data_IF_963803066461
#
_entry.id   IF_963803066461
#
_cell.length_a   1.000
_cell.length_b   1.000
_cell.length_c   1.000
_cell.angle_alpha   90.00
_cell.angle_beta   90.00
_cell.angle_gamma   90.00
#
_symmetry.space_group_name_H-M   'P 1'
#
loop_
_entity.id
_entity.type
_entity.pdbx_description
1 polymer ?
#
# COMPACT_ATOMS: atom_id res chain seq x y z
N UNK A 1 8.84 -20.68 80.21
CA UNK A 1 10.07 -21.77 80.05
C UNK A 1 9.17 -23.34 79.25
N UNK A 2 8.13 -23.21 79.24
CA UNK A 2 6.90 -23.83 78.27
C UNK A 2 7.24 -24.09 76.91
N UNK A 3 7.32 -22.68 76.47
CA UNK A 3 7.14 -22.72 75.02
C UNK A 3 8.12 -23.25 74.02
N UNK A 4 9.37 -23.82 74.76
CA UNK A 4 10.46 -24.10 74.34
C UNK A 4 10.38 -25.63 74.09
N UNK A 5 9.49 -26.67 74.57
CA UNK A 5 9.59 -27.78 74.82
C UNK A 5 8.51 -28.38 73.96
N UNK A 6 7.50 -27.52 73.12
CA UNK A 6 6.67 -28.08 72.57
C UNK A 6 7.15 -28.19 70.59
N UNK A 7 8.40 -27.52 70.82
CA UNK A 7 8.62 -27.21 69.19
C UNK A 7 9.06 -28.47 68.57
N UNK A 8 8.53 -29.17 68.06
CA UNK A 8 8.74 -30.14 67.13
C UNK A 8 9.46 -29.64 65.86
N UNK A 9 10.75 -29.63 65.24
CA UNK A 9 11.21 -29.05 64.20
C UNK A 9 10.90 -29.62 63.20
N UNK A 10 9.83 -29.24 62.20
CA UNK A 10 9.80 -29.96 60.57
C UNK A 10 11.05 -30.29 60.18
N UNK A 11 11.13 -31.57 60.20
CA UNK A 11 12.44 -32.10 59.73
C UNK A 11 12.72 -31.46 58.12
N UNK A 12 13.92 -31.05 57.88
CA UNK A 12 14.02 -30.40 56.84
C UNK A 12 14.34 -30.90 55.69
N UNK A 13 13.23 -31.00 54.48
CA UNK A 13 12.87 -31.41 53.51
C UNK A 13 14.48 -31.09 52.21
N UNK A 14 15.30 -31.88 51.90
CA UNK A 14 16.59 -31.38 51.30
C UNK A 14 16.80 -31.03 50.25
N UNK A 15 17.52 -29.96 50.05
CA UNK A 15 16.97 -29.25 48.80
C UNK A 15 17.93 -30.44 47.81
N UNK A 16 18.01 -30.29 46.14
CA UNK A 16 18.64 -30.65 45.41
C UNK A 16 20.15 -30.32 45.00
N UNK A 17 21.18 -30.98 44.74
CA UNK A 17 22.48 -30.56 45.06
C UNK A 17 22.40 -29.13 43.49
N UNK A 18 21.54 -29.77 42.53
CA UNK A 18 21.70 -28.93 41.37
C UNK A 18 20.94 -27.31 42.20
N UNK A 19 20.28 -27.04 42.95
CA UNK A 19 19.32 -25.95 43.50
C UNK A 19 19.82 -25.18 44.47
N UNK A 20 21.07 -25.49 44.62
CA UNK A 20 22.48 -25.10 45.44
C UNK A 20 23.51 -24.27 44.64
N UNK A 21 23.24 -23.52 43.87
CA UNK A 21 24.32 -23.04 43.02
C UNK A 21 24.15 -21.74 43.55
N UNK A 22 22.93 -21.00 44.18
CA UNK A 22 23.12 -19.56 44.54
C UNK A 22 24.11 -19.40 45.57
N UNK A 23 23.92 -21.07 46.54
CA UNK A 23 24.59 -21.49 47.68
C UNK A 23 25.77 -21.36 47.50
N UNK A 24 25.94 -21.88 46.58
CA UNK A 24 27.67 -22.28 46.17
C UNK A 24 28.47 -20.88 46.00
N UNK A 25 27.90 -20.16 44.95
CA UNK A 25 28.52 -18.85 44.87
C UNK A 25 28.43 -17.99 45.82
N UNK A 26 27.18 -17.62 47.12
CA UNK A 26 27.49 -16.90 47.99
C UNK A 26 27.93 -17.27 49.14
N UNK A 27 28.74 -18.86 49.40
CA UNK A 27 29.98 -19.26 50.03
C UNK A 27 31.21 -19.08 49.80
N UNK A 28 31.14 -19.05 48.34
CA UNK A 28 32.40 -19.06 47.79
C UNK A 28 32.49 -17.06 47.82
N UNK A 29 31.87 -16.69 47.15
CA UNK A 29 31.93 -14.97 47.51
C UNK A 29 32.24 -14.45 48.97
N UNK A 30 32.24 -15.34 49.81
CA UNK A 30 32.19 -14.89 51.60
C UNK A 30 33.26 -15.45 51.88
N UNK A 31 34.16 -16.25 51.25
CA UNK A 31 35.69 -16.70 51.30
C UNK A 31 36.60 -16.09 50.33
N UNK A 32 35.79 -15.59 49.38
CA UNK A 32 37.38 -14.99 48.40
C UNK A 32 36.90 -13.83 48.25
N UNK A 33 35.57 -13.17 48.84
CA UNK A 33 35.60 -11.71 48.28
C UNK A 33 34.65 -11.53 47.37
N UNK A 34 34.53 -10.28 46.69
CA UNK A 34 32.96 -10.04 45.65
C UNK A 34 33.90 -10.62 44.32
N UNK A 35 33.23 -11.69 43.84
CA UNK A 35 33.24 -11.87 42.45
C UNK A 35 33.28 -10.63 41.03
N UNK A 36 34.01 -11.18 40.01
CA UNK A 36 34.10 -10.73 38.55
C UNK A 36 32.39 -10.18 38.34
N UNK A 37 32.58 -9.53 37.31
CA UNK A 37 30.75 -9.60 36.64
C UNK A 37 30.22 -8.52 37.85
N UNK A 38 29.17 -8.58 37.04
CA UNK A 38 27.87 -7.87 37.78
C UNK A 38 27.33 -8.20 38.99
N UNK A 39 26.78 -9.22 38.98
CA UNK A 39 26.33 -9.60 40.49
C UNK A 39 27.57 -10.12 41.52
N UNK A 40 28.98 -10.09 40.77
CA UNK A 40 29.49 -9.90 41.90
C UNK A 40 30.04 -8.80 42.08
N UNK A 41 29.93 -7.49 41.81
CA UNK A 41 30.11 -6.16 42.44
C UNK A 41 29.11 -5.80 43.20
N UNK A 42 27.54 -6.03 42.81
CA UNK A 42 26.79 -6.32 43.45
C UNK A 42 26.80 -6.07 45.21
N UNK A 43 25.73 -5.25 46.32
CA UNK A 43 26.49 -5.62 47.68
C UNK A 43 25.98 -7.33 47.90
N UNK A 44 26.28 -7.80 49.24
CA UNK A 44 26.30 -9.23 48.90
C UNK A 44 24.72 -9.35 49.01
N UNK A 45 24.03 -8.52 50.32
CA UNK A 45 22.25 -9.21 50.31
C UNK A 45 21.48 -8.99 49.06
N UNK A 46 22.04 -8.02 48.49
CA UNK A 46 21.20 -7.09 46.87
C UNK A 46 21.25 -8.30 45.93
N UNK A 47 22.58 -9.08 46.04
CA UNK A 47 22.51 -10.29 45.29
C UNK A 47 21.88 -11.10 45.74
N UNK A 48 22.35 -11.52 46.60
CA UNK A 48 21.95 -12.84 47.43
C UNK A 48 19.96 -12.97 47.14
N UNK A 49 19.31 -11.89 47.96
CA UNK A 49 17.69 -11.29 47.66
C UNK A 49 17.53 -11.36 46.50
N UNK A 50 18.01 -10.50 45.58
CA UNK A 50 17.67 -10.37 44.38
C UNK A 50 17.93 -11.54 43.25
N UNK A 51 18.50 -12.15 43.54
CA UNK A 51 18.76 -14.11 43.10
C UNK A 51 17.25 -14.74 43.49
N UNK A 52 17.01 -15.07 45.17
CA UNK A 52 15.67 -15.34 45.13
C UNK A 52 14.33 -14.94 44.78
N UNK A 53 14.47 -13.72 45.16
CA UNK A 53 13.48 -12.76 44.39
C UNK A 53 12.93 -13.10 42.91
N UNK A 54 13.45 -13.13 41.97
CA UNK A 54 13.31 -12.89 41.01
C UNK A 54 13.64 -13.95 40.31
N UNK A 55 14.22 -15.04 40.91
CA UNK A 55 13.72 -16.75 40.62
C UNK A 55 12.54 -16.89 41.21
N UNK A 56 11.69 -16.41 42.34
CA UNK A 56 10.48 -17.40 42.73
C UNK A 56 9.79 -16.75 42.06
N UNK A 57 9.75 -15.35 41.38
CA UNK A 57 9.12 -15.21 39.70
C UNK A 57 9.21 -15.92 38.53
N UNK A 58 10.55 -16.81 38.65
CA UNK A 58 10.57 -17.53 37.61
C UNK A 58 9.97 -18.56 37.95
N UNK A 59 9.95 -19.53 38.73
CA UNK A 59 9.35 -20.46 39.33
C UNK A 59 8.27 -21.10 39.59
N UNK A 60 7.59 -19.92 40.18
CA UNK A 60 6.38 -20.01 40.69
C UNK A 60 4.85 -18.99 40.52
N UNK A 61 5.80 -18.12 39.85
CA UNK A 61 4.85 -17.01 38.99
C UNK A 61 4.69 -15.78 39.73
N UNK A 62 3.80 -15.13 38.97
CA UNK A 62 3.56 -13.60 40.08
C UNK A 62 2.78 -13.62 41.23
N UNK A 63 2.13 -14.59 41.12
CA UNK A 63 0.85 -14.54 42.49
C UNK A 63 1.51 -15.70 43.63
N UNK A 64 3.16 -15.96 43.67
CA UNK A 64 3.56 -16.71 44.11
C UNK A 64 3.31 -15.74 45.73
N UNK A 65 3.09 -16.78 47.37
CA UNK A 65 3.07 -16.54 48.24
C UNK A 65 4.32 -16.68 48.77
N UNK A 66 5.05 -15.84 49.23
CA UNK A 66 6.42 -16.27 49.59
C UNK A 66 6.52 -16.45 51.06
N UNK A 67 5.27 -16.58 52.25
CA UNK A 67 4.95 -17.38 53.23
C UNK A 67 4.79 -18.53 52.92
N UNK A 68 4.34 -18.95 51.64
CA UNK A 68 4.37 -20.69 51.93
C UNK A 68 5.40 -21.29 50.89
N UNK A 69 6.33 -20.91 51.19
CA UNK A 69 7.58 -21.01 49.71
C UNK A 69 8.43 -21.93 51.21
N UNK A 70 8.50 -23.41 50.57
CA UNK A 70 9.26 -23.89 51.83
C UNK A 70 11.03 -23.51 51.36
N UNK A 71 12.21 -24.03 52.68
CA UNK A 71 13.27 -23.44 52.36
C UNK A 71 14.06 -24.80 51.09
N UNK A 72 13.61 -25.81 50.41
CA UNK A 72 13.64 -26.01 49.28
C UNK A 72 13.46 -25.19 47.82
N UNK A 73 12.09 -24.87 47.85
CA UNK A 73 11.80 -24.30 46.92
C UNK A 73 12.59 -22.63 46.66
N UNK A 74 12.63 -22.33 47.85
CA UNK A 74 13.50 -21.16 47.91
C UNK A 74 14.99 -21.74 47.49
N UNK A 75 15.44 -22.64 47.69
CA UNK A 75 16.95 -22.77 47.17
C UNK A 75 16.81 -23.19 45.62
N UNK A 76 15.87 -23.32 45.20
CA UNK A 76 15.37 -24.06 43.36
C UNK A 76 15.25 -22.00 42.73
N UNK A 77 14.43 -21.80 43.71
CA UNK A 77 13.89 -20.42 43.36
C UNK A 77 15.17 -19.54 42.67
N UNK A 78 16.19 -19.73 43.99
CA UNK A 78 17.66 -18.49 44.20
C UNK A 78 18.35 -19.21 43.08
N UNK A 79 18.43 -20.67 42.76
CA UNK A 79 19.25 -20.96 41.28
C UNK A 79 18.88 -20.47 40.31
N UNK A 80 17.46 -20.50 39.98
CA UNK A 80 16.86 -20.54 38.82
C UNK A 80 17.35 -19.10 38.49
N UNK A 81 17.24 -18.03 39.38
CA UNK A 81 17.43 -16.08 39.45
C UNK A 81 18.80 -16.18 38.89
N UNK A 82 19.72 -16.88 40.07
CA UNK A 82 21.08 -16.34 40.11
C UNK A 82 22.04 -16.76 38.60
N UNK A 83 20.79 -18.02 37.45
CA UNK A 83 21.44 -18.43 36.43
C UNK A 83 21.12 -17.34 35.38
N UNK A 84 20.39 -16.41 35.89
CA UNK A 84 19.94 -15.20 34.79
C UNK A 84 20.95 -13.91 35.21
N UNK A 85 20.86 -13.48 36.23
CA UNK A 85 21.83 -12.83 37.08
C UNK A 85 23.55 -13.18 36.76
N UNK A 86 23.99 -13.69 37.11
CA UNK A 86 25.05 -13.69 36.77
C UNK A 86 25.39 -13.48 35.07
N UNK A 87 24.39 -13.72 34.29
CA UNK A 87 24.87 -13.39 33.32
C UNK A 87 25.18 -12.06 32.46
N UNK A 88 24.42 -11.36 33.94
CA UNK A 88 24.46 -9.51 33.50
C UNK A 88 23.06 -8.70 33.53
N UNK A 89 23.42 -7.40 33.50
CA UNK A 89 21.85 -6.41 33.51
C UNK A 89 20.95 -6.77 32.08
N UNK A 90 22.04 -7.17 31.08
CA UNK A 90 21.18 -7.74 29.63
C UNK A 90 20.15 -8.48 29.75
N UNK A 91 20.77 -9.50 30.35
CA UNK A 91 20.02 -10.89 30.22
C UNK A 91 18.46 -10.88 31.08
N UNK A 92 18.72 -9.99 32.13
CA UNK A 92 17.86 -9.75 33.14
C UNK A 92 16.93 -9.47 32.68
N UNK A 93 16.99 -7.99 31.80
CA UNK A 93 16.12 -7.37 30.92
C UNK A 93 15.39 -8.31 29.95
N UNK A 94 16.06 -9.05 28.88
CA UNK A 94 15.88 -10.45 28.25
C UNK A 94 14.55 -11.00 28.98
N UNK A 95 15.13 -11.42 29.98
CA UNK A 95 14.34 -12.27 30.78
C UNK A 95 12.78 -11.33 31.39
N UNK A 96 12.58 -10.79 31.68
CA UNK A 96 11.70 -9.70 32.00
C UNK A 96 10.72 -9.07 30.76
N UNK A 97 11.73 -8.84 29.63
CA UNK A 97 11.28 -9.13 28.12
C UNK A 97 10.29 -10.47 28.05
N UNK A 98 10.99 -11.39 28.16
CA UNK A 98 10.11 -13.35 28.35
C UNK A 98 8.68 -13.12 28.85
N UNK A 99 8.82 -12.82 30.02
CA UNK A 99 7.59 -12.53 31.09
C UNK A 99 6.43 -12.08 30.56
N UNK A 100 7.09 -10.69 30.20
CA UNK A 100 6.11 -9.92 29.16
C UNK A 100 5.50 -10.43 28.42
N UNK A 101 6.08 -10.42 27.55
CA UNK A 101 5.35 -11.28 25.88
C UNK A 101 4.54 -12.42 25.75
N UNK A 102 5.12 -13.28 27.06
CA UNK A 102 4.79 -14.45 27.38
C UNK A 102 2.78 -14.56 27.77
N UNK A 103 2.23 -13.55 28.02
CA UNK A 103 1.17 -13.14 28.30
C UNK A 103 0.43 -11.97 27.37
N UNK A 104 -1.07 -12.46 26.74
CA UNK A 104 -1.45 -11.32 25.77
C UNK A 104 -1.50 -9.83 26.83
N UNK A 105 -1.24 -8.92 25.63
CA UNK A 105 -0.94 -7.63 25.85
C UNK A 105 -2.76 -7.45 26.21
N UNK A 106 -2.97 -7.35 27.06
CA UNK A 106 -4.43 -6.66 28.06
C UNK A 106 -4.12 -5.56 28.51
N UNK A 107 -4.90 -5.10 29.55
CA UNK A 107 -4.51 -3.46 30.71
C UNK A 107 -4.23 -4.23 31.76
N UNK A 108 -3.34 -5.56 31.86
CA UNK A 108 -2.67 -5.86 33.19
C UNK A 108 -1.47 -5.64 33.31
N UNK A 109 -1.10 -4.18 33.75
CA UNK A 109 0.08 -3.32 33.84
C UNK A 109 1.01 -4.83 34.14
N UNK A 110 2.54 -3.52 34.61
CA UNK A 110 3.35 -4.44 34.92
C UNK A 110 3.51 -4.91 36.18
N UNK A 111 2.71 -4.14 37.23
CA UNK A 111 2.08 -5.08 38.69
C UNK A 111 1.39 -6.31 38.74
N UNK A 112 1.03 -6.69 37.66
CA UNK A 112 0.35 -8.06 37.15
C UNK A 112 1.34 -9.42 37.15
N UNK A 113 2.34 -8.64 35.71
CA UNK A 113 3.33 -9.59 35.53
C UNK A 113 4.22 -10.22 36.34
N UNK A 114 5.04 -8.65 37.46
CA UNK A 114 5.90 -9.12 38.35
C UNK A 114 5.54 -8.90 39.54
N UNK A 115 3.80 -9.35 40.00
CA UNK A 115 3.34 -9.08 41.03
C UNK A 115 4.51 -9.62 42.53
N UNK A 116 4.89 -10.98 42.59
CA UNK A 116 6.00 -10.74 43.87
C UNK A 116 7.34 -10.19 44.01
N UNK A 117 8.23 -9.96 42.73
CA UNK A 117 8.85 -9.62 42.77
C UNK A 117 8.88 -8.06 43.12
N UNK A 118 8.28 -7.63 41.92
CA UNK A 118 8.00 -6.22 41.89
C UNK A 118 7.46 -5.74 43.21
N UNK A 119 6.46 -6.00 43.74
CA UNK A 119 6.47 -5.98 45.41
C UNK A 119 7.16 -5.96 46.60
N UNK A 120 8.21 -6.93 46.44
CA UNK A 120 8.79 -7.25 47.68
C UNK A 120 10.12 -5.87 47.29
N UNK A 121 10.31 -5.54 45.74
CA UNK A 121 11.28 -4.88 45.46
C UNK A 121 11.07 -3.32 46.36
N UNK A 122 9.47 -3.11 45.70
CA UNK A 122 8.43 -1.85 46.38
C UNK A 122 8.90 -1.41 47.32
N UNK A 123 8.95 -2.87 48.48
CA UNK A 123 8.95 -2.73 50.21
C UNK A 123 9.97 -2.65 50.29
N UNK A 124 11.30 -2.63 49.50
CA UNK A 124 12.43 -2.36 50.20
C UNK A 124 13.24 -1.06 49.27
N UNK A 125 12.11 -0.11 49.88
CA UNK A 125 12.02 1.97 49.84
C UNK A 125 13.54 2.45 50.31
N UNK A 126 13.89 1.41 51.66
CA UNK A 126 14.18 2.09 53.09
C UNK A 126 15.92 1.50 53.00
N UNK A 127 16.22 0.94 51.88
CA UNK A 127 17.16 0.44 51.37
C UNK A 127 18.02 0.88 50.75
N UNK A 128 18.85 1.74 49.90
CA UNK A 128 19.51 2.27 49.13
C UNK A 128 20.26 1.20 48.27
N UNK A 129 20.33 0.37 48.70
CA UNK A 129 21.23 -0.42 48.05
C UNK A 129 21.12 -1.45 47.00
N UNK A 130 19.45 -1.60 46.99
CA UNK A 130 18.74 -2.03 46.00
C UNK A 130 18.39 -1.51 44.82
N UNK A 131 19.04 -0.04 44.60
CA UNK A 131 18.66 1.45 44.11
C UNK A 131 19.17 0.90 42.23
N UNK A 132 20.10 0.23 42.43
CA UNK A 132 20.86 -1.00 41.25
C UNK A 132 20.07 -1.90 40.52
N UNK A 133 19.15 -2.53 41.14
CA UNK A 133 17.94 -3.21 40.67
C UNK A 133 16.91 -2.50 40.25
N UNK A 134 16.51 -1.46 41.21
CA UNK A 134 15.58 -0.53 40.99
C UNK A 134 15.17 -0.34 39.39
N UNK A 135 16.70 0.70 39.50
CA UNK A 135 16.82 1.47 38.23
C UNK A 135 16.57 0.29 37.14
N UNK A 136 17.08 -0.60 36.91
CA UNK A 136 16.85 -1.35 35.90
C UNK A 136 15.67 -1.74 35.59
N UNK A 137 15.11 -2.26 36.85
CA UNK A 137 13.36 -2.69 36.74
C UNK A 137 12.70 -1.25 36.11
N UNK A 138 12.79 -0.26 37.13
CA UNK A 138 12.21 1.10 36.08
C UNK A 138 12.26 1.77 34.95
N UNK A 139 13.38 1.41 34.66
CA UNK A 139 14.13 1.87 33.19
C UNK A 139 13.33 0.63 32.68
N UNK A 140 12.84 -0.63 32.47
CA UNK A 140 12.43 -1.47 31.54
C UNK A 140 10.77 -1.49 31.58
N UNK A 141 10.24 -1.29 32.94
CA UNK A 141 8.53 -0.96 33.10
C UNK A 141 8.68 0.91 31.75
N UNK A 142 9.35 1.37 32.16
CA UNK A 142 8.85 2.89 31.21
C UNK A 142 9.16 2.43 30.02
N UNK A 143 10.08 1.85 29.26
CA UNK A 143 10.25 1.22 27.95
C UNK A 143 9.21 0.64 27.50
N UNK A 144 8.70 -0.41 28.41
CA UNK A 144 8.03 -1.54 27.50
C UNK A 144 6.38 -1.55 28.20
N UNK A 145 5.85 -0.60 29.12
CA UNK A 145 4.78 -0.65 29.22
C UNK A 145 3.82 0.92 29.07
N UNK A 146 2.99 1.28 28.82
CA UNK A 146 2.51 2.33 28.78
C UNK A 146 2.01 3.46 29.74
N UNK A 147 3.51 3.63 30.33
CA UNK A 147 3.08 4.59 31.77
C UNK A 147 2.98 6.41 31.20
N UNK A 148 2.40 6.54 31.96
CA UNK A 148 1.80 7.92 31.80
C UNK A 148 3.24 8.98 32.26
N UNK A 149 3.49 10.11 31.91
CA UNK A 149 4.33 11.22 31.83
C UNK A 149 4.00 11.57 33.72
N UNK A 150 4.81 11.51 34.20
CA UNK A 150 4.49 11.57 35.55
C UNK A 150 3.89 10.79 37.04
N UNK A 151 3.49 9.61 36.45
CA UNK A 151 3.52 8.27 37.17
C UNK A 151 4.79 7.61 37.64
N UNK A 152 4.47 7.69 39.22
CA UNK A 152 5.70 6.79 39.57
C UNK A 152 5.68 5.08 39.49
N UNK A 153 7.42 4.79 39.71
CA UNK A 153 7.53 3.90 39.30
C UNK A 153 8.56 3.45 40.25
N UNK A 154 8.86 2.34 41.64
CA UNK A 154 10.03 2.27 42.32
C UNK A 154 10.29 3.82 42.62
N UNK A 155 10.15 4.52 43.65
CA UNK A 155 9.70 5.52 43.43
C UNK A 155 10.38 7.27 43.30
N UNK A 156 10.12 6.81 41.55
CA UNK A 156 10.79 7.67 40.90
C UNK A 156 9.73 8.00 39.61
N UNK A 157 9.32 9.43 38.94
CA UNK A 157 8.57 9.51 37.97
C UNK A 157 8.49 9.62 37.12
N UNK A 158 7.80 8.79 35.81
CA UNK A 158 8.12 8.22 34.26
C UNK A 158 8.24 9.95 34.09
N UNK A 159 9.08 10.19 32.77
CA UNK A 159 9.83 11.52 32.77
C UNK A 159 9.40 11.61 31.28
N UNK A 160 8.81 10.96 30.66
CA UNK A 160 7.98 10.63 29.51
C UNK A 160 7.06 9.47 29.45
N UNK A 161 6.18 9.36 28.32
CA UNK A 161 5.31 8.04 27.76
C UNK A 161 6.32 7.72 26.99
N UNK A 162 6.97 6.47 26.86
CA UNK A 162 8.05 5.90 25.71
C UNK A 162 7.30 4.93 25.08
N UNK A 163 6.24 4.56 25.63
CA UNK A 163 5.11 3.49 24.19
C UNK A 163 3.82 3.61 24.75
N UNK A 164 3.21 2.90 23.97
CA UNK A 164 1.55 3.53 23.77
C UNK A 164 1.04 2.13 23.26
N UNK A 165 -0.58 1.86 24.45
CA UNK A 165 -1.27 1.12 23.65
C UNK A 165 -2.43 2.02 23.33
N UNK A 166 -3.29 1.39 22.06
CA UNK A 166 -4.07 1.83 20.97
C UNK A 166 -4.95 3.08 21.84
N UNK A 167 -5.19 2.88 23.17
CA UNK A 167 -6.24 3.64 23.98
C UNK A 167 -5.38 4.97 24.41
N UNK A 168 -4.02 4.85 24.79
CA UNK A 168 -3.41 6.02 25.55
C UNK A 168 -2.47 6.44 24.20
N UNK A 169 -2.49 6.22 23.35
CA UNK A 169 -2.05 7.12 21.79
C UNK A 169 -3.35 8.01 21.56
N UNK A 170 -4.93 7.65 21.30
CA UNK A 170 -5.74 8.53 21.29
C UNK A 170 -5.79 9.42 22.10
N UNK A 171 -5.31 9.17 23.51
CA UNK A 171 -5.71 10.28 24.29
C UNK A 171 -4.54 11.26 24.32
N UNK A 172 -3.37 10.72 23.74
CA UNK A 172 -2.62 11.99 23.65
C UNK A 172 -2.37 12.33 23.04
N UNK A 173 -2.86 11.83 21.34
CA UNK A 173 -2.49 12.16 20.49
C UNK A 173 -3.98 12.76 19.40
N UNK A 174 -5.14 12.08 19.87
CA UNK A 174 -6.14 12.73 19.52
C UNK A 174 -6.44 11.48 17.75
N UNK A 175 -5.78 10.72 17.53
CA UNK A 175 -5.50 9.58 16.30
C UNK A 175 -6.90 8.56 16.71
N UNK A 176 -7.37 8.64 15.96
CA UNK A 176 -8.54 7.59 16.07
C UNK A 176 -7.73 6.26 15.70
N UNK A 177 -8.11 5.12 16.79
CA UNK A 177 -8.10 3.98 16.89
C UNK A 177 -7.73 3.19 15.90
N UNK A 178 -8.88 3.20 14.82
CA UNK A 178 -8.68 2.90 13.43
C UNK A 178 -7.63 3.54 12.60
N UNK A 179 -7.59 4.39 12.53
CA UNK A 179 -6.64 4.97 11.47
C UNK A 179 -5.11 4.19 12.04
N UNK A 180 -4.87 4.76 13.79
CA UNK A 180 -3.73 4.21 14.18
C UNK A 180 -3.45 2.33 13.88
N UNK A 181 -4.57 1.59 14.25
CA UNK A 181 -4.38 0.42 14.40
C UNK A 181 -3.89 0.31 12.87
N UNK A 182 -4.70 0.15 11.47
CA UNK A 182 -4.74 0.01 10.60
C UNK A 182 -3.36 0.66 10.21
N UNK A 183 -2.44 1.86 10.19
CA UNK A 183 -1.28 1.76 10.23
C UNK A 183 -0.13 1.06 10.97
N UNK A 184 -0.60 0.78 11.84
CA UNK A 184 0.33 -0.12 12.66
C UNK A 184 -0.02 -1.61 12.23
N UNK A 185 -0.73 -1.99 11.95
CA UNK A 185 -1.06 -3.67 10.97
C UNK A 185 0.08 -3.23 9.76
N UNK A 186 0.30 -2.46 9.10
CA UNK A 186 0.56 -2.20 7.70
C UNK A 186 2.27 -2.46 8.05
N UNK A 187 2.41 -2.14 9.46
CA UNK A 187 4.24 -2.16 9.83
C UNK A 187 4.35 -3.20 10.90
N UNK A 188 3.66 -4.45 11.08
CA UNK A 188 3.10 -5.41 11.52
C UNK A 188 3.43 -4.88 13.05
N UNK A 189 3.13 -3.97 13.65
CA UNK A 189 3.06 -3.65 15.04
C UNK A 189 1.89 -4.27 16.13
N UNK A 190 0.64 -4.02 14.87
CA UNK A 190 -0.67 -4.99 15.17
C UNK A 190 -1.43 -5.69 13.97
N UNK A 191 -2.80 -6.29 14.48
CA UNK A 191 -3.40 -7.62 13.54
C UNK A 191 -4.82 -7.13 13.69
N UNK A 192 -5.77 -7.06 12.52
CA UNK A 192 -6.99 -7.32 13.11
C UNK A 192 -7.52 -8.79 13.38
N UNK A 193 -8.39 -8.74 14.36
CA UNK A 193 -8.73 -9.68 15.37
C UNK A 193 -10.07 -10.03 14.09
N UNK A 194 -9.98 -11.41 13.69
CA UNK A 194 -11.16 -12.10 13.18
C UNK A 194 -12.32 -11.98 13.55
N UNK A 195 -12.77 -12.01 15.17
CA UNK A 195 -14.03 -12.21 16.27
C UNK A 195 -14.03 -10.79 15.94
N UNK A 196 -13.30 -10.01 16.95
CA UNK A 196 -13.89 -8.47 17.01
C UNK A 196 -13.84 -7.38 16.35
N UNK A 197 -13.07 -7.44 14.82
CA UNK A 197 -12.94 -7.05 13.51
C UNK A 197 -12.05 -5.83 13.83
N UNK A 198 -11.80 -5.08 15.48
CA UNK A 198 -10.47 -4.46 15.82
C UNK A 198 -9.10 -4.88 15.24
N UNK A 199 -8.54 -4.06 15.80
CA UNK A 199 -6.91 -3.65 15.98
C UNK A 199 -6.35 -4.16 17.13
N UNK A 200 -6.00 -5.24 17.01
CA UNK A 200 -4.95 -5.92 18.48
C UNK A 200 -3.63 -5.59 18.19
N UNK A 201 -2.68 -4.90 19.43
CA UNK A 201 -1.51 -4.40 19.19
C UNK A 201 -0.83 -5.88 19.26
N UNK A 202 0.16 -6.14 18.89
CA UNK A 202 1.24 -7.64 18.83
C UNK A 202 2.44 -6.73 20.02
N UNK A 203 2.90 -5.44 20.06
CA UNK A 203 3.68 -4.75 21.21
C UNK A 203 3.05 -3.54 21.41
N UNK A 204 2.94 -3.22 22.92
CA UNK A 204 2.95 -1.55 23.13
C UNK A 204 3.92 -0.60 21.61
N UNK A 205 3.50 0.27 21.47
CA UNK A 205 3.87 0.73 20.09
C UNK A 205 4.97 2.11 20.66
N UNK A 206 5.95 2.38 20.13
CA UNK A 206 7.25 3.06 20.43
C UNK A 206 6.63 4.39 20.32
N UNK A 207 6.99 5.47 21.14
CA UNK A 207 5.67 7.22 21.05
C UNK A 207 6.54 8.35 19.83
N UNK A 208 7.78 7.79 19.34
CA UNK A 208 8.14 8.18 17.89
C UNK A 208 7.64 7.46 16.92
N UNK A 209 7.22 6.48 16.34
CA UNK A 209 6.52 6.08 15.42
C UNK A 209 4.91 6.36 15.89
N UNK A 210 4.27 6.56 16.71
CA UNK A 210 3.11 6.81 17.16
C UNK A 210 2.82 8.34 16.52
N UNK A 211 3.97 9.41 16.95
CA UNK A 211 4.10 10.79 16.63
C UNK A 211 4.56 10.75 14.88
N UNK A 212 5.24 9.71 14.49
CA UNK A 212 5.52 9.85 13.29
C UNK A 212 3.72 9.39 12.03
N UNK A 213 3.47 8.25 12.64
CA UNK A 213 1.93 7.80 12.08
C UNK A 213 0.77 9.35 12.27
N UNK A 214 0.83 9.70 13.18
CA UNK A 214 -0.35 11.00 13.13
C UNK A 214 0.27 12.07 12.30
N UNK A 215 1.86 12.38 12.39
CA UNK A 215 2.02 13.74 11.65
C UNK A 215 1.52 12.95 10.02
N UNK A 216 1.91 11.78 9.40
CA UNK A 216 1.39 11.31 8.12
C UNK A 216 0.15 11.14 7.97
N UNK A 217 -0.97 10.73 8.79
CA UNK A 217 -2.27 10.70 8.90
C UNK A 217 -2.63 12.37 9.00
N UNK A 218 -2.16 13.01 9.57
CA UNK A 218 -2.89 14.49 9.75
C UNK A 218 -2.53 15.39 8.25
N UNK A 219 -1.56 14.57 7.72
CA UNK A 219 -1.13 15.50 6.04
C UNK A 219 -1.50 15.06 4.72
N UNK A 220 -3.16 13.58 5.28
CA UNK A 220 -3.48 12.90 4.41
C UNK A 220 -4.78 14.15 3.89
N UNK A 221 -5.59 14.19 2.63
CA UNK A 221 -6.14 15.11 1.81
C UNK A 221 -7.33 14.01 1.55
N UNK A 222 -8.32 14.73 1.56
CA UNK A 222 -9.57 14.13 1.14
C UNK A 222 -9.68 14.33 -0.57
N UNK A 223 -10.39 13.14 -0.78
CA UNK A 223 -10.48 13.37 -2.18
C UNK A 223 -10.86 14.91 -3.14
N UNK A 224 -11.63 15.53 -2.33
CA UNK A 224 -11.90 17.20 -2.73
C UNK A 224 -10.75 17.58 -2.60
N UNK A 225 -9.65 17.60 -2.07
CA UNK A 225 -8.62 18.65 -1.50
C UNK A 225 -7.40 18.18 -2.69
N UNK A 226 -7.29 16.47 -2.54
CA UNK A 226 -6.58 15.60 -3.68
C UNK A 226 -6.73 16.01 -5.03
N UNK A 227 -8.19 16.40 -5.42
CA UNK A 227 -8.53 16.79 -6.85
C UNK A 227 -7.80 18.26 -6.95
N UNK A 228 -8.00 19.13 -6.30
CA UNK A 228 -7.73 20.69 -6.52
C UNK A 228 -6.10 20.55 -6.51
N UNK A 229 -5.65 19.96 -5.19
CA UNK A 229 -4.08 19.73 -5.71
C UNK A 229 -3.85 19.23 -6.92
N UNK A 230 -4.22 17.85 -7.64
CA UNK A 230 -4.07 17.81 -8.89
C UNK A 230 -4.42 18.54 -10.28
N UNK A 231 -5.60 19.44 -9.65
CA UNK A 231 -6.03 20.08 -10.94
C UNK A 231 -6.98 20.02 -11.85
N UNK A 232 -7.47 19.00 -10.98
CA UNK A 232 -8.98 18.03 -11.49
C UNK A 232 -10.16 18.19 -10.56
N UNK A 233 -11.15 17.73 -10.82
CA UNK A 233 -12.40 17.37 -10.13
C UNK A 233 -12.63 16.52 -9.48
N UNK A 234 -13.39 16.09 -8.27
CA UNK A 234 -13.55 15.15 -7.44
C UNK A 234 -13.82 13.87 -8.40
N UNK A 235 -14.56 14.03 -9.30
CA UNK A 235 -15.16 12.33 -10.19
C UNK A 235 -13.94 11.97 -10.95
N UNK A 236 -13.11 12.89 -11.46
CA UNK A 236 -11.97 12.23 -12.44
C UNK A 236 -11.16 12.10 -11.16
N UNK A 237 -10.79 12.48 -9.92
CA UNK A 237 -9.74 11.82 -9.07
C UNK A 237 -10.34 10.63 -8.61
N UNK A 238 -11.41 10.13 -8.42
CA UNK A 238 -11.83 8.95 -8.25
C UNK A 238 -11.89 8.30 -9.46
N UNK A 239 -12.19 8.15 -10.62
CA UNK A 239 -11.55 7.30 -11.82
C UNK A 239 -10.17 7.19 -11.95
N UNK A 240 -9.37 8.01 -11.62
CA UNK A 240 -8.07 7.79 -11.45
C UNK A 240 -7.23 7.01 -10.96
N UNK A 241 -8.11 6.57 -9.42
CA UNK A 241 -7.89 6.20 -8.28
C UNK A 241 -8.19 4.51 -8.66
N UNK A 242 -9.74 4.55 -9.27
CA UNK A 242 -9.73 3.13 -9.44
C UNK A 242 -9.38 2.47 -10.92
N UNK A 243 -8.77 3.01 -11.50
CA UNK A 243 -7.34 3.19 -12.59
C UNK A 243 -6.22 2.86 -12.46
N UNK A 244 -5.81 2.98 -10.74
CA UNK A 244 -4.52 2.87 -10.38
C UNK A 244 -3.75 3.69 -11.11
N UNK A 245 -4.13 4.53 -11.31
CA UNK A 245 -3.15 5.66 -11.38
C UNK A 245 -2.98 6.64 -10.37
N UNK A 246 -3.52 6.99 -9.41
CA UNK A 246 -3.10 7.75 -8.21
C UNK A 246 -3.92 6.70 -7.14
N UNK A 247 -2.47 6.14 -6.02
CA UNK A 247 -3.34 5.44 -5.16
C UNK A 247 -3.97 5.77 -4.42
N UNK A 248 -5.01 5.40 -3.56
CA UNK A 248 -5.65 5.43 -2.20
C UNK A 248 -4.41 5.19 -1.22
N UNK A 249 -3.91 6.04 -0.14
CA UNK A 249 -2.89 5.53 1.49
C UNK A 249 -4.00 4.13 1.75
N UNK A 250 -5.20 4.06 1.93
CA UNK A 250 -5.96 2.93 2.36
C UNK A 250 -6.98 1.98 1.28
N UNK A 251 -6.39 0.83 1.81
CA UNK A 251 -6.74 0.00 0.34
C UNK A 251 -8.10 0.02 0.42
N UNK A 252 -8.47 0.06 1.14
CA UNK A 252 -10.20 -0.54 1.85
C UNK A 252 -11.05 0.12 0.41
N UNK A 253 -11.97 -1.13 -0.07
CA UNK A 253 -12.89 -0.11 -0.56
C UNK A 253 -14.19 0.39 -0.46
N UNK A 254 -14.47 0.03 0.72
CA UNK A 254 -15.62 1.03 1.62
C UNK A 254 -15.03 2.38 2.09
N UNK A 255 -14.19 2.49 2.43
CA UNK A 255 -13.83 3.79 3.14
C UNK A 255 -13.84 4.93 2.37
N UNK A 256 -14.31 6.53 2.81
CA UNK A 256 -13.78 7.50 1.96
C UNK A 256 -12.21 7.57 1.57
N UNK A 257 -11.99 7.76 0.31
CA UNK A 257 -10.54 7.64 0.34
C UNK A 257 -9.78 8.46 1.25
N UNK A 258 -8.28 8.66 1.17
CA UNK A 258 -7.54 9.79 1.96
C UNK A 258 -6.25 9.61 0.84
N UNK A 259 -6.09 10.39 0.42
CA UNK A 259 -4.65 10.50 -0.44
C UNK A 259 -3.58 11.34 0.52
N UNK A 260 -2.39 10.46 0.03
CA UNK A 260 -1.19 11.10 0.73
C UNK A 260 -0.59 12.29 -0.01
N UNK A 261 0.11 13.43 0.12
CA UNK A 261 0.41 14.53 -1.07
C UNK A 261 1.53 14.04 -1.73
N UNK A 262 2.42 13.35 -0.96
CA UNK A 262 3.20 12.64 -1.76
C UNK A 262 3.45 11.71 -3.19
N UNK A 263 2.13 11.01 -3.19
CA UNK A 263 1.52 10.25 -3.88
C UNK A 263 1.01 11.14 -5.15
N UNK A 264 0.63 12.08 -4.94
CA UNK A 264 0.22 13.27 -5.96
C UNK A 264 0.95 13.92 -6.32
N UNK A 265 1.80 14.06 -5.91
CA UNK A 265 3.17 14.72 -6.41
C UNK A 265 3.98 13.95 -7.38
N UNK A 266 3.88 13.14 -6.86
CA UNK A 266 4.41 10.90 -7.29
C UNK A 266 3.98 11.21 -8.92
N UNK A 267 2.35 11.25 -9.09
CA UNK A 267 1.39 11.40 -10.24
C UNK A 267 2.00 12.30 -11.21
N UNK A 268 1.90 13.73 -11.02
CA UNK A 268 2.16 15.08 -11.31
C UNK A 268 3.80 14.54 -12.15
N UNK A 269 4.79 14.54 -11.09
CA UNK A 269 5.97 14.35 -11.44
C UNK A 269 6.28 13.43 -12.66
N UNK A 270 5.17 12.86 -12.66
CA UNK A 270 6.12 11.33 -14.27
C UNK A 270 5.12 12.38 -15.21
N UNK A 271 4.08 13.11 -15.53
CA UNK A 271 3.88 13.57 -15.84
C UNK A 271 4.16 14.86 -16.56
N UNK A 272 5.03 15.70 -15.69
CA UNK A 272 6.16 16.47 -15.68
C UNK A 272 7.29 16.13 -16.49
N UNK A 273 7.79 14.66 -15.95
CA UNK A 273 8.95 14.48 -17.19
C UNK A 273 8.86 13.93 -18.33
N UNK A 274 7.19 14.06 -19.07
CA UNK A 274 7.17 13.70 -20.50
C UNK A 274 6.94 15.09 -21.11
N UNK A 275 6.87 16.34 -20.01
CA UNK A 275 6.28 17.77 -20.65
C UNK A 275 8.01 18.33 -21.00
N UNK A 276 8.06 18.55 -22.03
CA UNK A 276 8.90 20.20 -22.93
C UNK A 276 8.17 21.00 -22.85
N UNK A 277 9.39 22.08 -22.27
CA UNK A 277 8.92 23.13 -22.30
C UNK A 277 9.34 24.47 -23.75
N UNK A 278 8.17 24.30 -24.74
CA UNK A 278 7.73 24.74 -26.15
C UNK A 278 6.68 25.47 -25.95
N UNK A 279 6.39 26.11 -26.55
CA UNK A 279 5.00 26.58 -27.58
C UNK A 279 4.60 25.63 -28.33
N UNK A 280 3.14 25.52 -27.81
CA UNK A 280 2.00 24.87 -27.71
C UNK A 280 1.73 25.06 -29.35
N UNK A 281 1.66 24.14 -30.69
CA UNK A 281 0.56 24.36 -31.58
C UNK A 281 -0.83 24.60 -31.39
N UNK A 282 -1.61 25.24 -32.76
CA UNK A 282 -2.80 24.69 -32.46
C UNK A 282 -3.04 23.55 -32.38
N UNK A 283 -2.62 21.94 -32.56
CA UNK A 283 -2.44 20.64 -32.54
C UNK A 283 -2.79 20.27 -31.26
N UNK A 284 -1.77 20.96 -30.39
CA UNK A 284 -2.03 20.76 -28.88
C UNK A 284 -2.95 21.11 -28.16
N UNK A 285 -3.44 19.86 -27.44
CA UNK A 285 -4.80 20.60 -26.75
C UNK A 285 -4.78 19.82 -25.32
N UNK A 286 -5.81 20.59 -24.66
CA UNK A 286 -5.38 19.72 -23.01
C UNK A 286 -5.50 18.05 -22.85
N UNK A 287 -5.53 17.52 -21.85
CA UNK A 287 -5.53 16.17 -21.90
C UNK A 287 -7.33 15.87 -21.94
N UNK A 288 -8.34 16.60 -21.15
CA UNK A 288 -9.32 16.23 -21.33
C UNK A 288 -10.20 17.05 -22.37
N UNK A 289 -9.44 17.88 -23.11
CA UNK A 289 -10.30 18.33 -24.69
C UNK A 289 -9.76 17.35 -24.87
N UNK A 290 -8.61 16.76 -25.24
CA UNK A 290 -8.46 15.44 -26.45
C UNK A 290 -9.18 14.54 -26.21
N UNK A 291 -8.96 14.07 -25.12
CA UNK A 291 -10.14 12.77 -24.77
C UNK A 291 -11.65 12.86 -24.81
N UNK A 292 -12.12 14.31 -24.95
CA UNK A 292 -13.50 14.43 -25.66
C UNK A 292 -13.61 14.35 -26.90
N UNK A 293 -12.65 14.83 -27.96
CA UNK A 293 -12.46 15.25 -29.14
C UNK A 293 -11.91 13.83 -29.72
N UNK A 294 -11.27 12.72 -28.91
CA UNK A 294 -11.02 11.57 -29.42
C UNK A 294 -12.27 10.13 -28.89
N UNK A 295 -12.99 10.96 -27.78
CA UNK A 295 -14.38 9.94 -27.19
C UNK A 295 -13.56 9.27 -26.73
N UNK A 296 -12.48 9.17 -26.26
CA UNK A 296 -11.71 7.96 -24.94
C UNK A 296 -12.26 8.79 -23.31
N UNK A 297 -11.92 7.98 -22.23
CA UNK A 297 -12.37 8.46 -21.20
C UNK A 297 -10.94 8.95 -20.58
N UNK A 298 -10.71 10.06 -19.97
CA UNK A 298 -9.73 10.81 -19.70
C UNK A 298 -8.59 10.23 -18.81
N UNK A 299 -9.34 9.87 -17.94
CA UNK A 299 -8.26 8.36 -17.33
C UNK A 299 -7.63 7.27 -18.06
N UNK A 300 -8.42 6.90 -19.18
CA UNK A 300 -7.96 5.98 -20.08
C UNK A 300 -6.45 6.62 -20.87
N UNK A 301 -7.25 7.99 -21.33
CA UNK A 301 -6.28 8.20 -22.17
C UNK A 301 -4.77 9.32 -20.86
N UNK A 302 -4.81 9.42 -19.82
CA UNK A 302 -3.61 9.60 -18.92
C UNK A 302 -2.91 8.52 -18.88
N UNK A 303 -3.49 6.97 -18.64
CA UNK A 303 -3.09 5.85 -18.50
C UNK A 303 -1.94 5.95 -19.89
N UNK A 304 -2.77 5.95 -20.70
CA UNK A 304 -1.67 5.40 -22.17
C UNK A 304 -0.42 6.34 -22.66
N UNK A 305 -0.66 7.33 -22.08
CA UNK A 305 0.10 8.77 -22.16
C UNK A 305 1.14 8.20 -21.11
N UNK A 306 1.14 7.83 -19.91
CA UNK A 306 2.06 7.27 -19.12
C UNK A 306 2.55 6.46 -19.64
N UNK A 307 1.82 4.83 -19.56
CA UNK A 307 2.23 4.01 -20.27
C UNK A 307 3.43 4.03 -21.77
N UNK A 308 2.52 4.58 -22.52
CA UNK A 308 3.78 5.37 -23.89
C UNK A 308 4.50 5.85 -23.80
N UNK A 309 4.44 6.66 -22.59
CA UNK A 309 5.41 8.13 -22.27
C UNK A 309 5.30 8.85 -23.48
N UNK A 310 4.29 9.09 -24.14
CA UNK A 310 3.70 10.16 -25.01
C UNK A 310 4.31 11.80 -24.76
N UNK A 311 4.73 11.95 -25.44
CA UNK A 311 5.33 13.72 -25.20
C UNK A 311 4.16 14.41 -24.96
N UNK A 312 4.46 15.33 -23.81
CA UNK A 312 3.77 16.53 -23.10
C UNK A 312 4.13 18.05 -24.01
N UNK A 313 3.47 18.82 -23.33
CA UNK A 313 4.11 20.45 -23.30
C UNK A 313 3.10 20.91 -22.55
N UNK A 314 3.76 21.87 -21.66
CA UNK A 314 3.58 23.25 -20.46
C UNK A 314 4.31 24.06 -20.88
N UNK A 315 3.65 25.29 -20.35
CA UNK A 315 4.38 26.81 -20.41
C UNK A 315 5.72 26.67 -19.03
N UNK A 316 4.90 25.95 -18.27
CA UNK A 316 5.43 25.86 -16.72
C UNK A 316 5.85 24.76 -16.36
N UNK A 317 6.31 23.54 -17.22
CA UNK A 317 6.61 22.70 -16.47
C UNK A 317 6.97 22.13 -14.62
N UNK A 318 7.62 22.54 -13.76
CA UNK A 318 7.82 22.21 -12.85
C UNK A 318 6.87 22.69 -12.32
N UNK A 319 6.22 23.70 -12.22
CA UNK A 319 4.65 24.50 -11.34
C UNK A 319 3.32 23.94 -12.15
N UNK A 320 3.25 23.10 -13.59
CA UNK A 320 2.35 22.30 -14.09
C UNK A 320 1.78 21.58 -13.19
N UNK A 321 0.46 21.70 -13.00
CA UNK A 321 -0.81 20.81 -12.73
C UNK A 321 -1.41 19.71 -14.07
N UNK A 322 -2.57 18.83 -13.77
CA UNK A 322 -2.84 18.16 -14.42
C UNK A 322 -3.59 18.67 -16.00
N UNK A 323 -4.72 20.00 -15.40
CA UNK A 323 -4.98 20.95 -16.90
C UNK A 323 -3.51 21.87 -17.45
N UNK A 324 -2.64 21.81 -17.04
CA UNK A 324 -1.96 22.55 -17.49
C UNK A 324 -1.22 21.72 -18.49
N UNK A 325 -1.28 20.20 -18.77
CA UNK A 325 -0.53 19.58 -19.74
C UNK A 325 -1.81 19.20 -21.27
N UNK A 326 -0.49 19.86 -22.40
CA UNK A 326 -1.12 19.41 -23.39
C UNK A 326 -0.62 18.38 -24.40
N UNK A 327 -1.20 17.89 -24.95
CA UNK A 327 -0.75 16.79 -25.79
C UNK A 327 -1.32 16.51 -27.43
N UNK A 328 -0.20 16.24 -28.14
CA UNK A 328 -0.69 16.04 -29.66
C UNK A 328 -1.92 15.55 -30.20
N UNK A 329 -2.50 15.94 -30.59
CA UNK A 329 -3.79 15.03 -30.80
C UNK A 329 -3.53 13.95 -31.83
N UNK A 330 -2.48 14.07 -32.91
CA UNK A 330 -2.65 13.09 -33.89
C UNK A 330 -1.81 11.98 -33.46
N UNK A 331 -0.69 12.66 -32.42
CA UNK A 331 0.51 11.39 -31.68
C UNK A 331 -0.58 10.44 -30.75
N UNK A 332 -1.57 11.39 -30.45
CA UNK A 332 -2.01 10.58 -29.32
C UNK A 332 -2.77 9.56 -29.94
N UNK A 333 -3.91 10.22 -31.06
CA UNK A 333 -3.99 8.97 -31.47
C UNK A 333 -3.61 7.95 -31.91
N UNK A 334 -2.76 8.25 -32.70
CA UNK A 334 -2.24 6.78 -32.90
C UNK A 334 -1.35 6.19 -31.99
N UNK A 335 -0.94 6.62 -30.70
CA UNK A 335 -0.80 5.49 -29.72
C UNK A 335 -2.11 4.84 -28.87
N UNK A 336 -3.38 5.66 -28.98
CA UNK A 336 -4.68 4.76 -28.79
C UNK A 336 -4.94 3.90 -29.39
N UNK A 337 -4.79 3.90 -30.63
CA UNK A 337 -4.70 2.86 -31.83
C UNK A 337 -3.88 1.73 -31.64
N UNK A 338 -2.61 1.99 -31.38
CA UNK A 338 -1.37 0.97 -30.74
C UNK A 338 -1.88 0.11 -29.62
N UNK A 339 -2.60 0.80 -28.40
CA UNK A 339 -2.80 0.48 -27.03
C UNK A 339 -4.18 -0.34 -27.84
N UNK A 340 -4.85 -0.26 -28.02
CA UNK A 340 -6.14 -1.01 -28.59
C UNK A 340 -6.01 -2.30 -29.13
N UNK A 341 -4.72 -2.64 -28.94
CA UNK A 341 -3.68 -3.52 -29.84
C UNK A 341 -3.99 -4.21 -31.33
N UNK A 342 -4.24 -2.80 -32.40
CA UNK A 342 -4.99 -2.52 -33.40
C UNK A 342 -6.13 -2.79 -33.71
N UNK A 343 -7.27 -2.71 -32.81
CA UNK A 343 -8.61 -3.14 -33.22
C UNK A 343 -9.42 -1.40 -33.13
N UNK A 344 -10.73 -1.24 -33.65
CA UNK A 344 -11.33 -0.51 -34.08
C UNK A 344 -12.94 -0.96 -33.80
N UNK A 345 -14.20 -0.11 -33.33
CA UNK A 345 -15.12 -0.42 -32.86
C UNK A 345 -15.90 -0.63 -34.26
N UNK A 346 -17.01 -1.17 -34.79
CA UNK A 346 -17.02 -1.09 -35.92
C UNK A 346 -18.05 0.27 -36.23
N UNK A 347 -18.46 1.02 -35.17
CA UNK A 347 -18.79 2.72 -35.78
C UNK A 347 -17.43 3.25 -36.05
N UNK A 348 -15.98 3.51 -35.65
CA UNK A 348 -15.48 3.83 -35.81
C UNK A 348 -14.46 3.32 -37.46
N UNK A 349 -14.83 2.39 -37.74
CA UNK A 349 -14.30 1.53 -38.71
C UNK A 349 -15.09 1.97 -39.83
N UNK A 350 -16.37 2.11 -39.60
CA UNK A 350 -17.42 2.65 -40.43
C UNK A 350 -16.91 4.10 -41.10
N UNK A 351 -16.36 4.84 -40.41
CA UNK A 351 -16.25 6.24 -40.54
C UNK A 351 -14.98 6.28 -40.64
N UNK A 352 -13.79 5.51 -40.80
CA UNK A 352 -12.80 5.57 -41.51
C UNK A 352 -12.83 5.41 -42.90
N UNK A 353 -13.49 3.97 -43.17
CA UNK A 353 -13.87 3.43 -44.13
C UNK A 353 -14.84 4.04 -44.97
N UNK A 354 -15.69 5.41 -44.33
CA UNK A 354 -16.70 5.84 -45.67
C UNK A 354 -17.64 5.10 -45.41
N UNK A 355 -18.04 3.79 -44.77
CA UNK A 355 -19.13 3.51 -45.07
C UNK A 355 -20.53 3.05 -44.20
N UNK A 356 -21.38 2.63 -44.40
CA UNK A 356 -22.28 2.34 -43.12
C UNK A 356 -22.00 1.39 -42.25
N UNK A 357 -21.98 1.41 -40.61
CA UNK A 357 -21.70 0.41 -39.79
C UNK A 357 -22.35 -1.08 -39.73
N UNK A 358 -23.62 -0.91 -40.80
CA UNK A 358 -24.42 -2.20 -41.12
C UNK A 358 -23.23 -2.91 -42.21
N UNK A 359 -22.78 -1.88 -42.97
CA UNK A 359 -21.84 -2.52 -44.43
C UNK A 359 -20.42 -3.38 -43.43
N UNK A 360 -19.91 -2.54 -42.54
CA UNK A 360 -19.01 -3.07 -41.51
C UNK A 360 -19.30 -4.27 -40.75
N UNK A 361 -20.44 -4.54 -40.52
CA UNK A 361 -21.14 -6.00 -39.79
C UNK A 361 -20.83 -6.77 -40.88
N UNK A 362 -21.55 -6.58 -41.73
CA UNK A 362 -21.91 -7.48 -43.11
C UNK A 362 -20.19 -7.85 -43.23
N UNK A 363 -19.10 -6.87 -43.92
CA UNK A 363 -17.94 -7.59 -43.76
C UNK A 363 -17.50 -7.99 -42.86
N UNK A 364 -17.78 -8.42 -41.29
CA UNK A 364 -16.74 -8.90 -40.32
C UNK A 364 -17.71 -10.16 -40.64
N UNK A 365 -18.75 -10.30 -40.85
CA UNK A 365 -19.76 -11.60 -40.75
C UNK A 365 -19.25 -12.51 -42.03
N UNK A 366 -18.69 -11.51 -43.01
CA UNK A 366 -18.37 -12.76 -43.92
C UNK A 366 -16.88 -12.92 -43.72
N UNK A 367 -16.12 -12.48 -43.05
CA UNK A 367 -14.33 -12.44 -42.70
C UNK A 367 -14.23 -11.72 -43.96
N UNK A 368 -14.35 -10.76 -44.18
CA UNK A 368 -13.81 -9.71 -45.21
C UNK A 368 -13.04 -8.97 -44.27
N UNK A 369 -13.26 -8.10 -43.29
CA UNK A 369 -12.88 -7.96 -42.42
C UNK A 369 -12.67 -9.14 -41.35
N UNK A 370 -10.98 -9.00 -40.66
CA UNK A 370 -10.98 -9.98 -39.48
C UNK A 370 -11.61 -9.10 -38.21
N UNK A 371 -12.57 -10.11 -37.72
CA UNK A 371 -12.89 -10.17 -36.21
C UNK A 371 -12.00 -10.18 -35.12
N UNK A 372 -12.11 -9.23 -34.34
CA UNK A 372 -11.20 -9.39 -32.84
C UNK A 372 -11.99 -9.02 -31.76
N UNK A 373 -12.27 -10.10 -30.91
CA UNK A 373 -13.08 -10.24 -29.90
C UNK A 373 -12.19 -10.04 -28.39
N UNK A 374 -12.89 -8.47 -28.27
CA UNK A 374 -12.11 -7.78 -27.11
C UNK A 374 -13.38 -7.96 -25.86
N UNK A 375 -12.73 -7.85 -25.04
CA UNK A 375 -13.34 -8.04 -23.52
C UNK A 375 -13.45 -6.36 -23.16
N UNK A 376 -14.41 -5.78 -23.21
CA UNK A 376 -14.58 -4.60 -22.70
C UNK A 376 -14.35 -4.22 -20.42
N UNK A 377 -13.37 -3.85 -20.38
CA UNK A 377 -12.90 -3.59 -19.12
C UNK A 377 -14.34 -2.78 -18.39
N UNK A 378 -15.18 -2.08 -18.91
CA UNK A 378 -16.00 -1.15 -18.16
C UNK A 378 -17.15 -2.35 -17.87
N UNK A 379 -17.43 -3.21 -18.66
CA UNK A 379 -18.75 -4.07 -18.94
C UNK A 379 -18.29 -5.17 -18.73
N UNK A 380 -17.57 -5.75 -19.07
CA UNK A 380 -17.03 -6.68 -18.81
C UNK A 380 -17.67 -7.73 -19.83
N UNK A 381 -18.66 -7.31 -21.35
CA UNK A 381 -18.91 -8.10 -22.32
C UNK A 381 -17.63 -8.17 -23.11
N UNK A 382 -18.01 -9.21 -23.65
CA UNK A 382 -17.23 -9.56 -25.02
C UNK A 382 -18.21 -8.65 -26.52
N UNK A 383 -16.87 -8.15 -27.14
CA UNK A 383 -17.45 -7.32 -28.21
C UNK A 383 -16.50 -7.48 -29.39
N UNK A 384 -17.01 -7.73 -30.73
CA UNK A 384 -16.58 -7.91 -31.93
C UNK A 384 -16.00 -6.43 -32.80
N UNK A 385 -14.86 -6.16 -32.62
CA UNK A 385 -14.02 -4.97 -33.22
C UNK A 385 -13.24 -5.89 -34.00
N UNK A 386 -12.56 -4.83 -35.48
CA UNK A 386 -12.23 -4.67 -36.59
C UNK A 386 -10.51 -4.75 -36.45
N UNK A 387 -10.20 -5.53 -36.70
CA UNK A 387 -8.64 -5.37 -36.77
C UNK A 387 -8.07 -4.31 -37.49
N UNK A 388 -7.31 -3.08 -37.56
CA UNK A 388 -6.79 -2.03 -38.17
C UNK A 388 -5.72 -2.60 -39.06
N UNK A 389 -5.28 -3.64 -39.17
CA UNK A 389 -4.40 -4.40 -40.31
C UNK A 389 -5.46 -5.15 -41.37
N UNK A 390 -6.40 -5.20 -40.94
CA UNK A 390 -7.38 -5.81 -41.98
C UNK A 390 -8.39 -4.60 -42.31
N UNK A 391 -8.43 -3.43 -41.92
CA UNK A 391 -9.12 -2.00 -42.69
C UNK A 391 -8.05 -1.70 -43.54
N UNK A 392 -6.65 -1.62 -42.94
CA UNK A 392 -5.73 -1.42 -44.56
C UNK A 392 -5.29 -2.20 -45.42
N UNK A 393 -5.36 -3.49 -45.23
CA UNK A 393 -5.86 -4.87 -46.35
C UNK A 393 -6.50 -4.66 -46.83
N UNK A 394 -8.22 -4.35 -46.23
CA UNK A 394 -9.45 -3.92 -47.24
C UNK A 394 -8.99 -2.96 -47.86
N UNK A 395 -8.78 -1.49 -47.34
CA UNK A 395 -8.51 0.04 -48.23
C UNK A 395 -7.85 -0.60 -49.52
N UNK A 396 -6.56 -1.43 -49.28
CA UNK A 396 -5.85 -1.33 -50.55
C UNK A 396 -6.43 -2.51 -51.29
N UNK A 397 -7.31 -3.93 -51.24
CA UNK A 397 -7.78 -4.46 -52.24
C UNK A 397 -9.34 -4.10 -52.62
N UNK A 398 -9.56 -3.12 -51.91
CA UNK A 398 -11.35 -2.57 -52.19
C UNK A 398 -11.27 -0.79 -52.29
N UNK A 399 -12.77 -1.09 -52.73
CA UNK A 399 -12.92 0.62 -52.98
C UNK A 399 -14.40 0.46 -53.22
N UNK A 400 -14.62 1.72 -52.43
CA UNK A 400 -16.46 1.96 -52.81
C UNK A 400 -16.79 2.68 -53.70
N UNK A 401 -17.76 2.65 -54.03
CA UNK A 401 -18.65 2.96 -54.88
C UNK A 401 -18.43 5.03 -54.85
N UNK A 402 -18.21 5.21 -53.54
CA UNK A 402 -18.55 6.64 -53.49
C UNK A 402 -16.74 6.99 -53.42
N UNK A 403 -16.00 6.26 -52.84
CA UNK A 403 -14.85 6.72 -53.42
C UNK A 403 -13.81 6.53 -55.06
N UNK A 404 -14.68 5.96 -55.79
CA UNK A 404 -14.46 5.49 -57.03
C UNK A 404 -15.20 6.36 -57.84
N UNK A 405 -16.29 6.86 -57.28
CA UNK A 405 -17.04 8.28 -57.60
C UNK A 405 -16.56 9.55 -57.90
N UNK A 406 -15.64 9.55 -56.27
CA UNK A 406 -15.10 10.52 -56.18
C UNK A 406 -13.84 10.68 -56.94
N UNK A 407 -13.18 9.74 -57.21
CA UNK A 407 -12.22 9.72 -58.51
C UNK A 407 -12.55 9.81 -59.86
N UNK A 408 -13.35 9.77 -60.53
CA UNK A 408 -13.92 9.41 -61.59
C UNK A 408 -14.53 10.81 -61.88
N UNK A 409 -14.92 11.53 -60.83
CA UNK A 409 -15.66 12.98 -60.79
C UNK A 409 -17.47 12.76 -61.42
N UNK A 410 -17.90 11.64 -61.27
CA UNK A 410 -19.13 11.17 -61.67
C UNK A 410 -20.08 11.20 -60.20
N UNK A 411 -21.33 10.90 -60.21
CA UNK A 411 -21.92 10.89 -59.47
C UNK A 411 -22.09 9.11 -59.01
N UNK A 412 -22.19 8.97 -57.73
CA UNK A 412 -22.07 7.44 -56.76
C UNK A 412 -22.96 6.29 -57.80
N UNK A 413 -24.16 6.63 -57.97
CA UNK A 413 -24.81 6.10 -58.58
C UNK A 413 -24.57 5.66 -60.45
N UNK A 414 -24.51 6.79 -60.92
CA UNK A 414 -23.86 6.61 -62.50
C UNK A 414 -22.61 5.67 -62.35
N UNK A 415 -21.75 5.55 -61.55
CA UNK A 415 -20.59 5.16 -61.43
C UNK A 415 -20.83 3.43 -61.25
N UNK A 416 -21.99 3.46 -59.97
CA UNK A 416 -22.33 1.68 -59.59
C UNK A 416 -22.91 1.08 -60.89
N UNK A 417 -24.13 1.75 -61.98
CA UNK A 417 -24.34 1.32 -63.12
C UNK A 417 -23.23 1.09 -64.39
N UNK A 418 -22.54 1.85 -64.29
CA UNK A 418 -20.81 1.84 -65.41
C UNK A 418 -19.77 0.87 -65.11
N UNK A 419 -19.89 0.48 -63.81
CA UNK A 419 -19.17 -0.47 -63.12
C UNK A 419 -19.34 -2.09 -63.35
N UNK A 420 -20.99 -2.18 -63.32
CA UNK A 420 -22.08 -3.51 -63.79
C UNK A 420 -22.21 -3.55 -65.28
N UNK A 421 -22.16 -2.40 -65.71
CA UNK A 421 -22.21 -2.44 -67.35
C UNK A 421 -20.60 -2.99 -68.05
N UNK A 422 -20.02 -2.79 -67.36
CA UNK A 422 -18.75 -3.52 -67.65
C UNK A 422 -18.64 -3.96 -67.07
N UNK A 423 -19.29 -5.34 -66.76
CA UNK A 423 -19.46 -6.38 -66.13
C UNK A 423 -18.24 -6.61 -64.35
N UNK A 424 -18.14 -5.52 -64.35
CA UNK A 424 -17.08 -5.66 -62.60
C UNK A 424 -18.43 -6.28 -61.61
N UNK A 425 -18.19 -7.16 -61.32
CA UNK A 425 -19.42 -8.21 -60.00
C UNK A 425 -18.89 -7.16 -58.86
N UNK A 426 -20.03 -6.37 -57.86
CA UNK A 426 -19.61 -5.99 -56.80
C UNK A 426 -19.70 -6.96 -55.61
N UNK A 427 -18.80 -7.01 -54.31
CA UNK A 427 -18.84 -7.62 -53.29
C UNK A 427 -20.43 -8.20 -53.29
N UNK A 428 -20.65 -9.73 -52.99
CA UNK A 428 -21.85 -9.82 -52.57
C UNK A 428 -22.21 -9.69 -51.29
N UNK A 429 -22.99 -8.27 -51.04
CA UNK A 429 -23.21 -7.90 -49.83
C UNK A 429 -25.03 -7.90 -49.93
N UNK A 430 -25.38 -7.68 -48.42
CA UNK A 430 -27.00 -7.26 -48.44
C UNK A 430 -27.44 -5.94 -49.05
N UNK A 431 -28.09 -6.15 -50.07
CA UNK A 431 -28.91 -4.90 -51.20
C UNK A 431 -28.31 -3.31 -50.00
N UNK A 432 -28.47 -3.89 -48.76
CA UNK A 432 -28.91 -2.18 -47.84
C UNK A 432 -27.80 -1.75 -47.63
N UNK A 433 -26.57 -2.86 -47.98
CA UNK A 433 -25.06 -2.51 -47.55
C UNK A 433 -24.18 -1.49 -49.02
N UNK A 434 -23.45 -0.68 -48.36
CA UNK A 434 -23.01 0.29 -49.39
C UNK A 434 -21.82 -1.07 -50.74
N UNK A 435 -22.19 -0.65 -51.56
CA UNK A 435 -21.94 -1.88 -52.68
C UNK A 435 -20.06 -0.87 -52.40
N UNK A 436 -19.47 -1.88 -53.12
CA UNK A 436 -17.91 -2.22 -52.98
C UNK A 436 -17.30 -3.10 -54.31
N UNK A 437 -16.49 -2.68 -54.99
CA UNK A 437 -15.63 -3.21 -55.68
C UNK A 437 -13.84 -3.72 -55.43
N UNK A 438 -13.67 -5.15 -55.82
CA UNK A 438 -12.30 -5.45 -56.05
C UNK A 438 -11.44 -4.25 -56.97
N UNK A 439 -10.75 -3.64 -56.39
CA UNK A 439 -9.67 -2.47 -56.80
C UNK A 439 -9.01 -3.24 -58.44
N UNK A 440 -8.81 -4.49 -58.40
CA UNK A 440 -8.18 -5.27 -59.62
C UNK A 440 -9.22 -5.94 -60.62
N UNK A 441 -10.46 -5.39 -60.39
CA UNK A 441 -11.53 -5.81 -61.19
C UNK A 441 -12.30 -4.39 -62.02
N UNK A 442 -11.96 -3.19 -61.29
CA UNK A 442 -12.33 -1.93 -61.48
C UNK A 442 -11.42 -1.74 -62.88
N UNK A 443 -11.71 -1.58 -64.28
CA UNK A 443 -10.55 -1.20 -65.19
C UNK A 443 -9.94 0.23 -64.83
N UNK A 444 -8.56 0.52 -65.14
CA UNK A 444 -7.55 1.80 -64.62
C UNK A 444 -8.32 3.11 -65.30
N UNK A 445 -8.42 3.91 -65.01
CA UNK A 445 -9.52 5.68 -65.52
C UNK A 445 -8.23 5.72 -66.58
N UNK A 446 -8.93 5.86 -67.63
CA UNK A 446 -8.84 6.23 -69.07
C UNK A 446 -8.01 7.32 -68.68
N UNK A 447 -6.62 7.78 -68.38
CA UNK A 447 -6.05 9.29 -68.31
C UNK A 447 -6.59 10.06 -69.79
N UNK A 448 -7.66 10.34 -69.83
CA UNK A 448 -7.79 11.61 -70.72
C UNK A 448 -9.76 12.07 -70.46
N UNK A 449 -9.31 12.87 -69.23
CA UNK A 449 -10.17 14.35 -69.20
C UNK A 449 -9.16 15.09 -67.91
N UNK A 450 -8.30 15.66 -67.72
CA UNK A 450 -7.79 17.10 -66.95
C UNK A 450 -8.30 17.20 -65.78
N UNK A 451 -7.27 16.64 -64.69
CA UNK A 451 -6.50 17.61 -63.72
C UNK A 451 -8.27 17.83 -62.67
N UNK A 452 -8.18 17.21 -61.32
CA UNK A 452 -8.06 17.54 -60.13
C UNK A 452 -7.99 16.63 -58.82
N UNK A 453 -6.86 15.85 -59.16
CA UNK A 453 -6.78 14.54 -57.59
C UNK A 453 -5.35 14.47 -57.70
N UNK A 454 -4.59 16.18 -57.40
CA UNK A 454 -3.29 15.84 -56.21
C UNK A 454 -3.64 16.28 -55.25
N UNK A 455 -4.81 16.98 -54.99
CA UNK A 455 -4.96 17.91 -53.92
C UNK A 455 -5.71 17.31 -52.08
N UNK A 456 -5.53 16.06 -52.39
CA UNK A 456 -5.90 14.79 -51.35
C UNK A 456 -4.30 14.24 -50.42
N UNK A 457 -3.33 14.84 -51.38
CA UNK A 457 -1.56 13.86 -50.51
C UNK A 457 -1.11 15.53 -49.73
N UNK A 458 -1.84 16.33 -49.84
CA UNK A 458 -1.30 17.65 -49.68
C UNK A 458 -2.24 18.31 -48.10
N UNK A 459 -3.04 17.80 -47.74
CA UNK A 459 -3.41 18.15 -46.67
C UNK A 459 -2.91 17.62 -45.19
N UNK A 460 -1.96 17.39 -45.23
CA UNK A 460 -1.23 16.96 -44.40
C UNK A 460 0.16 17.71 -43.68
N UNK A 461 0.70 18.58 -44.32
CA UNK A 461 1.82 19.55 -44.39
C UNK A 461 1.55 20.79 -44.68
N UNK A 462 0.17 21.31 -44.22
CA UNK A 462 -0.41 22.93 -43.44
C UNK A 462 -1.42 22.97 -43.08
N UNK A 463 -1.69 22.29 -41.87
CA UNK A 463 -2.78 22.78 -40.87
C UNK A 463 -2.76 22.61 -39.59
#
# INVERSE_FOLDING_TARGET
MRMLEEYVPVAPAPARADDLELERYLRQRVQTGAGEGWLGRLPFHVAAQTCEGFGLLLTHGADAKRDLVAPAEWAAAGTAGFRVLREGPDAFRARLKNIQIAQPLDNTLYRTRFRVFFEWLRYRDDDPDFDIIRDIVREFVFRNFPIAKGQVVLGQPCPEQYVHSLATARNTFGISGWKLGRRLSAIGLAQRSSVSKRFVLNEYAPADVVRGIVTEVDALLNATEAAHRVGIDRMMITKFTDRGLIPKYYPDHNAAPLYHPRDLEAFLGRLRSLAASKTPSEQHLDIPTASRWLSVPTDRVTRIILDHRVPLFANETKAARFRDFRVSVPDLQQEIYRAQDGVLRPADAAKVLGISVRTVRSLLDRGILEPRTVREERSARNRRYVSISSIETFAAEYITVVDLASQSGRLPGAEAILQTDRGVQPLDLDSRCNMIFKRADVPALSASTVSNVKASRRAFSNG
#
